data_IF_854620583436
#
_entry.id   IF_854620583436
#
_cell.length_a   1.000
_cell.length_b   1.000
_cell.length_c   1.000
_cell.angle_alpha   90.00
_cell.angle_beta   90.00
_cell.angle_gamma   90.00
#
_symmetry.space_group_name_H-M   'P 1'
#
loop_
_entity.id
_entity.type
_entity.pdbx_description
1 polymer ?
#
# COMPACT_ATOMS: atom_id res chain seq x y z
N UNK A 1 0.99 0.78 -25.88
CA UNK A 1 2.33 1.06 -24.98
C UNK A 1 2.36 2.14 -24.07
N UNK A 2 2.02 3.17 -24.58
CA UNK A 2 1.97 4.68 -24.00
C UNK A 2 0.98 4.96 -22.71
N UNK A 3 -0.41 4.04 -23.23
CA UNK A 3 -1.62 4.12 -22.62
C UNK A 3 -1.49 3.62 -21.18
N UNK A 4 -0.78 2.08 -20.91
CA UNK A 4 -0.22 1.73 -19.87
C UNK A 4 0.84 2.11 -18.89
N UNK A 5 1.82 3.00 -19.95
CA UNK A 5 2.08 3.58 -19.09
C UNK A 5 1.79 4.87 -17.74
N UNK A 6 1.24 5.42 -18.97
CA UNK A 6 -0.21 6.81 -18.16
C UNK A 6 -0.74 6.16 -17.06
N UNK A 7 -1.14 4.95 -17.23
CA UNK A 7 -1.99 4.36 -16.20
C UNK A 7 -1.45 3.98 -15.19
N UNK A 8 -0.07 3.39 -15.03
CA UNK A 8 0.85 3.01 -14.13
C UNK A 8 1.28 4.68 -13.16
N UNK A 9 1.18 5.76 -13.89
CA UNK A 9 2.19 6.54 -13.37
C UNK A 9 0.72 7.39 -12.72
N UNK A 10 -0.27 6.92 -13.61
CA UNK A 10 -1.54 8.06 -11.94
C UNK A 10 -1.82 6.91 -11.16
N UNK A 11 -1.40 5.50 -11.13
CA UNK A 11 -1.84 4.98 -10.04
C UNK A 11 -0.55 5.10 -8.73
N UNK A 12 0.66 5.57 -9.49
CA UNK A 12 1.80 5.87 -8.33
C UNK A 12 1.28 6.58 -7.58
N UNK A 13 1.25 8.32 -8.53
CA UNK A 13 0.30 9.56 -7.89
C UNK A 13 -0.15 9.85 -6.92
N UNK A 14 -0.92 8.63 -7.79
CA UNK A 14 -2.84 8.74 -6.86
C UNK A 14 -2.41 8.39 -5.26
N UNK A 15 -1.35 6.64 -5.22
CA UNK A 15 -1.25 6.33 -3.97
C UNK A 15 -0.51 7.60 -2.93
N UNK A 16 0.42 7.57 -4.03
CA UNK A 16 1.40 8.51 -2.76
C UNK A 16 1.20 10.29 -2.43
N UNK A 17 -0.31 10.73 -3.14
CA UNK A 17 -0.59 11.67 -2.56
C UNK A 17 -1.95 11.09 -1.04
N UNK A 18 -2.42 9.87 -1.23
CA UNK A 18 -3.09 9.25 -0.38
C UNK A 18 -2.14 9.21 0.80
N UNK A 19 -0.77 8.34 0.93
CA UNK A 19 0.32 8.71 1.68
C UNK A 19 0.47 10.26 2.06
N UNK A 20 0.59 10.91 1.56
CA UNK A 20 0.91 11.94 2.21
C UNK A 20 -0.48 12.98 2.89
N UNK A 21 -1.30 12.63 2.30
CA UNK A 21 -2.48 13.29 3.37
C UNK A 21 -2.73 12.19 4.72
N UNK A 22 -2.75 11.05 4.65
CA UNK A 22 -2.44 10.61 6.31
C UNK A 22 -1.35 10.81 6.66
N UNK A 23 -0.21 10.79 6.28
CA UNK A 23 0.71 11.05 7.13
C UNK A 23 0.34 12.92 7.57
N UNK A 24 -0.35 13.90 7.03
CA UNK A 24 -0.75 14.87 8.01
C UNK A 24 -1.38 14.77 9.13
N UNK A 25 -2.33 13.53 9.30
CA UNK A 25 -3.43 13.15 10.32
C UNK A 25 -2.49 12.03 11.19
N UNK A 26 -1.37 12.07 10.95
CA UNK A 26 -0.56 11.24 11.58
C UNK A 26 -0.57 9.61 11.67
N UNK A 27 -0.70 9.23 10.50
CA UNK A 27 -1.12 7.80 9.74
C UNK A 27 -0.34 7.39 8.72
N UNK A 28 -0.20 6.29 8.61
CA UNK A 28 0.61 5.63 7.36
C UNK A 28 -0.64 4.83 6.71
N UNK A 29 -0.80 4.89 5.21
CA UNK A 29 -1.63 4.63 4.13
C UNK A 29 -1.11 2.86 3.61
N UNK A 30 0.50 3.22 3.84
CA UNK A 30 1.06 2.18 3.35
C UNK A 30 0.83 1.98 1.62
N UNK A 31 1.45 3.33 1.14
CA UNK A 31 1.27 3.23 -0.43
C UNK A 31 2.16 2.54 -1.21
N UNK A 32 3.13 2.04 -0.87
CA UNK A 32 4.18 1.13 -1.70
C UNK A 32 3.38 -0.06 -1.33
N UNK A 33 2.93 -0.62 -0.27
CA UNK A 33 1.87 -2.34 -0.13
C UNK A 33 0.93 -2.19 -0.96
N UNK A 34 -0.04 -1.11 -1.40
CA UNK A 34 -1.25 -0.80 -2.05
C UNK A 34 -0.81 -1.35 -3.43
N UNK A 35 0.15 -0.39 -4.08
CA UNK A 35 0.93 -0.29 -5.42
C UNK A 35 0.98 -1.48 -5.79
N UNK A 36 2.00 -2.07 -4.96
CA UNK A 36 2.80 -3.41 -4.95
C UNK A 36 1.60 -4.90 -5.02
N UNK A 37 0.54 -4.74 -4.21
CA UNK A 37 -0.74 -5.54 -4.25
C UNK A 37 -1.29 -5.60 -5.57
N UNK A 38 -2.08 -3.79 -6.08
CA UNK A 38 -3.05 -3.94 -6.59
C UNK A 38 -2.37 -4.15 -8.05
N UNK A 39 -0.86 -3.79 -8.11
CA UNK A 39 -0.57 -4.82 -9.31
C UNK A 39 0.05 -6.03 -9.71
N UNK A 40 0.01 -6.67 -8.87
CA UNK A 40 0.53 -7.84 -8.50
C UNK A 40 -0.52 -8.63 -9.05
N UNK A 41 -1.84 -8.34 -8.05
CA UNK A 41 -2.92 -8.57 -8.65
C UNK A 41 -3.93 -8.53 -10.23
N UNK A 42 -3.83 -7.14 -10.67
CA UNK A 42 -4.36 -6.99 -11.97
C UNK A 42 -3.17 -7.27 -13.14
N UNK A 43 -2.21 -7.32 -12.67
CA UNK A 43 -0.91 -7.32 -14.04
C UNK A 43 0.09 -8.71 -13.49
N UNK A 44 0.93 -8.52 -13.23
CA UNK A 44 2.28 -9.49 -13.25
C UNK A 44 2.61 -9.18 -11.40
N UNK A 45 3.28 -10.07 -10.93
CA UNK A 45 3.98 -10.49 -10.27
C UNK A 45 5.13 -9.23 -9.86
N UNK A 46 6.06 -9.25 -11.28
CA UNK A 46 7.21 -8.10 -11.47
C UNK A 46 6.68 -7.16 -11.82
N UNK A 47 5.53 -6.85 -12.55
CA UNK A 47 5.14 -5.58 -12.73
C UNK A 47 5.17 -4.63 -10.73
N UNK A 48 4.59 -5.40 -10.45
CA UNK A 48 3.97 -5.51 -8.93
C UNK A 48 4.69 -4.89 -7.92
N UNK A 49 5.97 -5.98 -8.01
CA UNK A 49 7.02 -5.64 -7.07
C UNK A 49 8.31 -4.23 -7.66
N UNK A 50 8.04 -4.09 -9.31
CA UNK A 50 8.78 -2.89 -9.16
C UNK A 50 8.30 -1.89 -9.53
N UNK A 51 6.76 -2.07 -9.25
CA UNK A 51 6.46 -0.87 -8.93
C UNK A 51 6.13 -0.18 -7.19
N UNK A 52 6.02 -1.08 -6.30
CA UNK A 52 6.45 -1.33 -5.30
C UNK A 52 7.49 -0.83 -4.76
N UNK A 53 8.65 -1.71 -5.47
CA UNK A 53 10.35 -1.11 -5.01
C UNK A 53 10.26 0.47 -5.42
N UNK A 54 9.84 0.94 -6.58
CA UNK A 54 9.81 2.39 -6.87
C UNK A 54 9.07 3.66 -5.98
N UNK A 55 7.31 3.00 -5.55
CA UNK A 55 6.51 3.90 -4.73
C UNK A 55 7.48 3.24 -3.50
N UNK A 56 7.93 2.68 -2.62
CA UNK A 56 8.98 3.00 -1.55
C UNK A 56 10.13 3.68 -1.61
N UNK A 57 10.89 3.56 -2.45
CA UNK A 57 12.11 4.55 -2.79
C UNK A 57 11.41 5.96 -2.47
N UNK A 58 10.49 6.15 -3.59
CA UNK A 58 9.17 7.55 -3.94
C UNK A 58 9.29 8.13 -2.61
N UNK A 59 8.57 7.18 -1.63
CA UNK A 59 7.97 7.78 -0.49
C UNK A 59 9.09 8.23 0.92
N UNK A 60 10.02 6.93 0.48
CA UNK A 60 11.04 7.14 1.49
C UNK A 60 11.91 8.24 1.20
N UNK A 61 12.07 8.86 0.32
CA UNK A 61 12.85 10.13 -0.45
C UNK A 61 11.87 11.41 0.05
N UNK A 62 10.60 11.01 -0.03
CA UNK A 62 9.65 12.54 -0.20
C UNK A 62 9.55 12.75 1.59
N UNK A 63 9.22 11.77 1.85
CA UNK A 63 8.80 11.33 3.09
C UNK A 63 10.24 12.13 4.35
N UNK A 64 11.39 11.59 3.74
CA UNK A 64 12.54 11.82 4.51
C UNK A 64 12.45 10.75 6.06
N UNK A 65 12.29 9.23 5.22
CA UNK A 65 12.21 8.41 6.34
C UNK A 65 13.26 7.96 6.21
N UNK A 66 13.92 7.28 7.72
CA UNK A 66 15.20 6.73 8.29
C UNK A 66 15.11 5.17 8.00
N UNK A 67 14.13 4.91 7.40
CA UNK A 67 14.18 3.16 7.74
C UNK A 67 13.62 3.17 6.39
N UNK A 68 13.81 1.78 5.74
CA UNK A 68 13.14 0.91 4.36
C UNK A 68 12.49 0.25 4.60
N UNK A 69 11.20 0.23 4.03
CA UNK A 69 10.31 -0.49 3.58
C UNK A 69 10.49 -2.18 2.92
N UNK A 70 11.50 -1.75 2.04
CA UNK A 70 11.98 -2.81 1.10
C UNK A 70 11.68 -4.15 1.72
N UNK A 71 12.33 -4.79 2.67
CA UNK A 71 12.20 -6.12 3.23
C UNK A 71 10.92 -6.69 3.42
N UNK A 72 9.85 -5.71 3.72
CA UNK A 72 8.52 -5.80 4.09
C UNK A 72 7.40 -6.11 2.64
N UNK A 73 8.32 -5.81 1.23
CA UNK A 73 7.68 -5.83 0.07
C UNK A 73 7.93 -7.25 -0.44
N UNK A 74 8.84 -7.68 0.21
CA UNK A 74 9.30 -9.40 -0.43
C UNK A 74 8.31 -10.52 0.46
N UNK A 75 8.33 -10.22 1.35
CA UNK A 75 7.03 -10.59 2.11
C UNK A 75 5.42 -10.84 1.38
N UNK A 76 5.57 -9.61 0.98
CA UNK A 76 3.91 -8.73 0.62
C UNK A 76 3.39 -9.48 -1.23
N UNK A 77 4.76 -10.04 -1.86
CA UNK A 77 4.43 -10.36 -3.24
C UNK A 77 3.91 -11.86 -3.29
N UNK A 78 4.51 -13.09 -2.49
CA UNK A 78 3.69 -14.03 -2.05
C UNK A 78 2.53 -13.91 -1.79
N UNK A 79 1.92 -13.63 -0.55
CA UNK A 79 0.76 -12.85 -0.43
C UNK A 79 -0.47 -12.67 -1.23
N UNK A 80 0.81 -11.45 -2.03
CA UNK A 80 -0.03 -10.82 -3.41
C UNK A 80 -0.76 -11.69 -4.53
N UNK A 81 0.27 -12.67 -4.63
CA UNK A 81 0.04 -13.84 -5.34
C UNK A 81 -0.63 -14.68 -5.12
N UNK A 82 -0.76 -15.15 -4.09
CA UNK A 82 -2.02 -16.16 -3.60
C UNK A 82 -3.02 -15.40 -3.38
N UNK A 83 -3.52 -14.61 -3.02
CA UNK A 83 -4.40 -13.55 -3.11
C UNK A 83 -5.36 -13.73 -4.69
N UNK A 84 -4.54 -13.56 -5.43
CA UNK A 84 -4.88 -13.07 -7.01
C UNK A 84 -5.37 -14.37 -7.01
N UNK A 85 -4.80 -15.73 -6.87
CA UNK A 85 -5.43 -17.17 -7.48
C UNK A 85 -6.55 -17.62 -6.13
N UNK A 86 -6.43 -17.33 -4.59
CA UNK A 86 -7.52 -17.67 -4.13
C UNK A 86 -8.66 -16.89 -3.47
N UNK A 87 -8.33 -15.70 -3.58
CA UNK A 87 -8.46 -14.47 -2.84
C UNK A 87 -10.15 -13.77 -3.47
N UNK A 88 -11.13 -13.68 -2.58
CA UNK A 88 -12.21 -12.82 -3.14
C UNK A 88 -12.01 -11.50 -3.87
N UNK A 89 -12.41 -11.77 -5.13
CA UNK A 89 -11.95 -10.28 -5.78
C UNK A 89 -13.55 -9.44 -6.21
N UNK A 90 -14.64 -10.19 -5.93
CA UNK A 90 -15.70 -9.75 -6.06
C UNK A 90 -16.20 -8.25 -5.99
N UNK A 91 -15.89 -8.03 -4.52
CA UNK A 91 -16.69 -6.65 -3.76
C UNK A 91 -14.75 -6.02 -3.57
N UNK A 92 -14.71 -4.71 -3.62
CA UNK A 92 -13.63 -3.70 -3.08
C UNK A 92 -13.55 -4.21 -1.78
N UNK A 93 -14.78 -4.03 -0.82
CA UNK A 93 -14.75 -3.96 0.86
C UNK A 93 -13.94 -5.25 1.28
N UNK A 94 -13.94 -6.35 0.86
CA UNK A 94 -13.23 -7.29 1.06
C UNK A 94 -11.81 -6.97 1.20
N UNK A 95 -11.20 -6.31 0.64
CA UNK A 95 -10.21 -5.95 1.00
C UNK A 95 -9.60 -5.50 1.71
N UNK A 96 -10.39 -4.76 2.52
CA UNK A 96 -10.36 -3.84 3.93
C UNK A 96 -9.03 -4.97 4.76
N UNK A 97 -9.23 -5.95 4.52
CA UNK A 97 -8.79 -6.85 5.30
C UNK A 97 -7.01 -7.13 4.74
N UNK A 98 -6.97 -7.40 3.48
CA UNK A 98 -5.21 -6.77 3.22
C UNK A 98 -5.25 -5.81 3.46
N UNK A 99 -6.10 -5.01 3.50
CA UNK A 99 -5.27 -3.18 3.77
C UNK A 99 -5.23 -3.20 5.03
N UNK A 100 -5.97 -3.63 6.29
CA UNK A 100 -5.51 -3.82 7.72
C UNK A 100 -4.39 -4.53 7.64
N UNK A 101 -4.09 -5.69 7.07
CA UNK A 101 -2.91 -6.43 7.73
C UNK A 101 -1.44 -5.92 7.05
N UNK A 102 -1.83 -5.41 6.20
CA UNK A 102 -0.65 -4.14 5.09
C UNK A 102 -0.42 -3.00 6.36
N UNK A 103 -1.37 -2.62 6.72
CA UNK A 103 -1.50 -0.83 7.04
C UNK A 103 -0.88 -1.83 8.85
N UNK A 104 -1.06 -2.43 9.41
CA UNK A 104 -0.40 -3.05 10.48
C UNK A 104 0.97 -3.04 10.25
N UNK A 105 1.48 -4.14 9.53
CA UNK A 105 2.45 -4.70 9.48
C UNK A 105 3.50 -3.80 8.70
N UNK A 106 3.00 -2.67 7.85
CA UNK A 106 4.19 -1.64 7.55
C UNK A 106 4.49 -0.48 8.63
N UNK A 107 2.97 -0.36 9.45
CA UNK A 107 3.01 0.81 10.89
C UNK A 107 4.13 0.30 11.89
N UNK A 108 3.55 -1.20 12.60
CA UNK A 108 4.28 -1.94 13.05
C UNK A 108 6.21 -2.12 12.50
N UNK A 109 6.44 -2.26 11.29
CA UNK A 109 7.97 -1.78 11.01
C UNK A 109 8.12 -0.38 10.86
N UNK A 110 7.53 0.49 10.61
CA UNK A 110 8.18 2.07 10.97
C UNK A 110 8.18 1.98 12.76
N UNK A 111 7.59 1.44 13.12
CA UNK A 111 7.55 2.28 14.73
C UNK A 111 8.74 1.40 15.18
N UNK A 112 9.04 0.16 14.82
CA UNK A 112 10.28 -0.40 15.41
C UNK A 112 11.32 0.30 14.78
N UNK A 113 11.40 0.25 13.34
CA UNK A 113 12.78 0.92 12.63
C UNK A 113 13.32 2.74 12.93
N UNK A 114 12.38 2.61 13.22
CA UNK A 114 12.16 4.88 13.70
C UNK A 114 13.05 4.36 15.46
N UNK A 115 12.13 3.78 16.24
CA UNK A 115 12.89 3.24 17.86
C UNK A 115 14.51 2.81 17.39
N UNK A 116 14.88 1.89 16.35
CA UNK A 116 16.03 1.24 16.51
C UNK A 116 17.16 2.34 16.29
N UNK A 117 16.52 3.30 15.14
CA UNK A 117 17.26 4.40 14.47
C UNK A 117 17.92 5.21 15.55
N UNK A 118 16.62 5.78 15.90
CA UNK A 118 16.52 6.76 17.38
C UNK A 118 17.41 6.30 19.02
N UNK A 119 17.49 4.62 18.98
CA UNK A 119 17.65 4.47 20.04
C UNK A 119 19.62 4.35 20.42
N UNK A 120 20.52 4.87 19.20
CA UNK A 120 21.59 5.19 19.81
C UNK A 120 21.88 6.93 20.22
N UNK A 121 20.91 7.48 20.17
CA UNK A 121 20.38 8.79 20.19
C UNK A 121 20.10 9.43 21.40
N UNK A 122 19.39 8.50 22.17
CA UNK A 122 18.38 8.49 23.13
C UNK A 122 17.78 8.56 23.51
N UNK A 123 17.31 8.49 22.52
CA UNK A 123 15.45 9.34 22.08
C UNK A 123 14.54 7.85 21.61
N UNK A 124 13.64 8.11 22.26
CA UNK A 124 12.61 6.59 22.12
C UNK A 124 11.12 7.66 21.69
N UNK A 125 10.40 6.56 20.66
CA UNK A 125 8.59 7.21 20.33
C UNK A 125 8.57 6.91 22.12
N UNK A 126 7.63 7.78 22.27
CA UNK A 126 6.55 7.24 23.79
C UNK A 126 5.51 6.49 22.86
N UNK A 127 5.62 4.94 23.95
CA UNK A 127 4.44 4.03 24.00
C UNK A 127 2.77 4.21 23.23
N UNK A 128 2.76 5.41 23.77
CA UNK A 128 1.25 5.98 23.10
C UNK A 128 1.15 6.63 22.09
N UNK A 129 2.06 7.29 21.55
CA UNK A 129 2.37 7.54 20.02
C UNK A 129 2.42 6.19 19.25
N UNK A 130 3.25 5.52 19.52
CA UNK A 130 3.71 3.99 18.76
C UNK A 130 1.91 2.93 19.22
N UNK A 131 1.57 3.11 19.77
CA UNK A 131 0.74 2.40 19.49
C UNK A 131 -0.86 3.51 19.12
N UNK A 132 -0.37 4.78 18.46
CA UNK A 132 -1.51 5.49 18.17
C UNK A 132 -1.23 5.33 16.60
N UNK A 133 -0.12 5.65 16.15
CA UNK A 133 0.45 5.58 14.91
C UNK A 133 -0.44 4.02 14.01
N UNK A 134 0.38 2.86 14.96
CA UNK A 134 -0.09 1.55 14.47
C UNK A 134 -1.67 1.21 14.13
N UNK A 135 -2.23 1.96 15.31
CA UNK A 135 -3.41 1.74 15.11
C UNK A 135 -4.32 2.23 14.03
N UNK A 136 -4.08 3.89 13.82
CA UNK A 136 -4.49 4.60 13.18
C UNK A 136 -4.45 4.45 11.45
N UNK A 137 -2.71 3.42 11.82
CA UNK A 137 -2.55 3.41 9.79
C UNK A 137 -3.35 2.10 9.81
N UNK A 138 -3.52 1.21 10.68
CA UNK A 138 -4.07 -0.63 10.15
C UNK A 138 -5.67 0.29 10.09
N UNK A 139 -6.52 0.77 10.67
CA UNK A 139 -7.47 1.71 10.17
C UNK A 139 -7.76 2.40 8.78
N UNK A 140 -6.98 3.23 8.78
CA UNK A 140 -6.26 4.62 7.64
C UNK A 140 -6.56 3.35 6.64
N UNK A 141 -5.45 2.26 5.84
CA UNK A 141 -5.21 1.01 5.30
C UNK A 141 -6.42 0.24 4.75
N UNK A 142 -7.05 -0.17 6.19
CA UNK A 142 -8.26 -0.81 6.10
C UNK A 142 -9.65 -0.49 5.30
N UNK A 143 -9.67 0.83 5.58
CA UNK A 143 -10.81 1.71 4.92
C UNK A 143 -10.04 2.53 3.37
N UNK A 144 -8.99 2.81 3.29
CA UNK A 144 -8.28 3.17 1.81
C UNK A 144 -8.39 2.40 1.20
N UNK A 145 -7.75 1.19 1.50
CA UNK A 145 -7.55 0.17 0.16
C UNK A 145 -8.78 -0.30 -0.32
N UNK A 146 -10.28 -0.57 0.45
CA UNK A 146 -11.51 -1.07 -0.59
C UNK A 146 -11.66 0.19 -1.25
N UNK A 147 -11.29 1.40 -0.70
CA UNK A 147 -11.79 2.93 -1.23
C UNK A 147 -10.63 3.14 -2.32
N UNK A 148 -9.80 2.84 -2.41
CA UNK A 148 -8.69 2.93 -3.76
C UNK A 148 -8.93 1.98 -5.04
N UNK A 149 -9.19 0.93 -4.52
CA UNK A 149 -9.42 0.02 -5.48
C UNK A 149 -10.63 0.17 -6.08
N UNK A 150 -12.01 0.87 -5.78
CA UNK A 150 -12.76 1.39 -6.09
C UNK A 150 -13.07 2.29 -7.01
N UNK A 151 -12.36 3.32 -6.70
CA UNK A 151 -11.56 4.38 -7.32
C UNK A 151 -11.32 3.95 -8.70
N UNK A 152 -9.98 3.42 -8.42
CA UNK A 152 -8.86 2.50 -9.82
C UNK A 152 -9.69 1.81 -10.74
N UNK A 153 -10.47 0.75 -9.68
CA UNK A 153 -11.55 0.03 -11.19
C UNK A 153 -12.18 0.95 -11.63
N UNK A 154 -13.02 1.75 -11.34
CA UNK A 154 -14.20 2.99 -11.83
C UNK A 154 -13.63 3.43 -12.74
N UNK A 155 -12.09 4.09 -13.06
CA UNK A 155 -11.24 4.44 -13.98
C UNK A 155 -10.72 3.23 -14.68
N UNK A 156 -10.46 2.24 -14.42
CA UNK A 156 -9.77 1.54 -14.96
C UNK A 156 -11.14 0.75 -16.26
N UNK A 157 -12.07 0.20 -15.58
CA UNK A 157 -13.10 0.23 -16.38
C UNK A 157 -13.71 1.25 -17.22
N UNK A 158 -13.73 2.59 -17.36
CA UNK A 158 -14.05 3.32 -18.40
C UNK A 158 -12.59 3.48 -19.88
N UNK A 159 -11.46 3.23 -19.32
CA UNK A 159 -10.50 3.15 -20.45
C UNK A 159 -10.37 1.45 -20.57
N UNK A 160 -10.99 0.74 -20.33
CA UNK A 160 -10.95 -0.87 -20.78
C UNK A 160 -9.53 -1.07 -20.28
N UNK A 161 -9.28 -1.15 -19.40
CA UNK A 161 -7.82 -1.58 -18.55
C UNK A 161 -8.25 -2.68 -17.74
N UNK A 162 -7.38 -3.68 -17.39
CA UNK A 162 -8.01 -4.69 -16.40
C UNK A 162 -7.81 -4.31 -15.01
N UNK A 163 -9.08 -4.49 -14.46
CA UNK A 163 -9.75 -4.34 -13.52
C UNK A 163 -9.45 -5.06 -11.92
N UNK A 164 -9.01 -4.66 -10.85
CA UNK A 164 -9.26 -5.58 -9.47
C UNK A 164 -10.51 -6.24 -9.24
N UNK A 165 -11.23 -6.08 -9.32
CA UNK A 165 -12.80 -6.42 -8.43
C UNK A 165 -13.56 -7.63 -10.31
N UNK A 166 -13.11 -8.96 -10.23
CA UNK A 166 -13.62 -9.52 -11.27
C UNK A 166 -14.85 -9.50 -10.87
N UNK A 167 -15.66 -8.77 -11.93
CA UNK A 167 -16.76 -9.00 -12.22
C UNK A 167 -17.64 -10.24 -12.85
N UNK A 168 -18.34 -10.81 -12.17
CA UNK A 168 -18.91 -12.35 -12.65
C UNK A 168 -19.91 -11.45 -14.08
N UNK A 169 -19.40 -12.19 -14.77
CA UNK A 169 -20.11 -11.66 -15.89
C UNK A 169 -21.45 -13.41 -15.87
N UNK A 170 -22.36 -12.87 -15.47
CA UNK A 170 -23.75 -13.54 -15.53
C UNK A 170 -24.25 -13.66 -16.87
#
# INVERSE_FOLDING_TARGET
MLFRICWLIVILVTTLVAELLCCRVGALFAAPFFLCFYLVVTCNWQIGLAGGIIACVVSEVVLSRSFTALPLLALLVPFAHMWRHNGDRRHAYIQALPGALFGLSYATWFVVGENIVLWPLGFRMAVGESVWIVVLSTVCAAIGFPLMIAILDGIASLAKLPVFCQRSVG
#
